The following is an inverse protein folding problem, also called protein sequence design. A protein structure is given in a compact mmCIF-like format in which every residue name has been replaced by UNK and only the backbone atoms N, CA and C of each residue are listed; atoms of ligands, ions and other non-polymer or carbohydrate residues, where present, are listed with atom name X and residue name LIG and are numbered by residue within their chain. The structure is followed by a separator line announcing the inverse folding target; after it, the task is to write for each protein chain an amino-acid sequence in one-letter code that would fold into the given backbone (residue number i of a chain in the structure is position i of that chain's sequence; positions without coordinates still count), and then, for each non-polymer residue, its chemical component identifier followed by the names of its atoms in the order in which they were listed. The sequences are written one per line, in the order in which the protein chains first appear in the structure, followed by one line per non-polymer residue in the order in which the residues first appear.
data_IF_533103155492
#
_entry.id   IF_533103155492
#
_cell.length_a   1.000
_cell.length_b   1.000
_cell.length_c   1.000
_cell.angle_alpha   90.00
_cell.angle_beta   90.00
_cell.angle_gamma   90.00
#
_symmetry.space_group_name_H-M   'P 1'
#
loop_
_entity.id
_entity.type
_entity.pdbx_description
1 polymer ?
#
# COMPACT_ATOMS: atom_id res chain seq x y z
N UNK A 1 -48.39 -17.62 -9.12
CA UNK A 1 -47.21 -17.65 -9.78
C UNK A 1 -46.50 -15.79 -8.77
N UNK A 2 -45.95 -16.44 -8.17
CA UNK A 2 -45.60 -15.43 -7.16
C UNK A 2 -44.11 -14.28 -7.47
N UNK A 3 -44.18 -13.09 -6.73
CA UNK A 3 -42.90 -12.09 -7.18
C UNK A 3 -41.77 -12.06 -7.08
N UNK A 4 -40.40 -12.15 -7.66
CA UNK A 4 -39.20 -12.51 -7.82
C UNK A 4 -38.64 -10.79 -7.38
N UNK A 5 -39.30 -9.76 -7.67
CA UNK A 5 -38.78 -8.31 -7.63
C UNK A 5 -38.46 -7.80 -6.60
N UNK A 6 -38.81 -8.27 -5.00
CA UNK A 6 -38.68 -7.64 -4.09
C UNK A 6 -37.37 -7.85 -3.18
N UNK A 7 -37.15 -9.17 -3.49
CA UNK A 7 -35.79 -9.36 -2.76
C UNK A 7 -34.49 -8.93 -2.92
N UNK A 8 -34.22 -8.43 -3.90
CA UNK A 8 -32.89 -7.75 -4.85
C UNK A 8 -32.74 -6.70 -3.94
N UNK A 9 -33.42 -5.81 -3.22
CA UNK A 9 -32.95 -4.32 -2.74
C UNK A 9 -33.10 -4.68 -1.66
N UNK A 10 -33.40 -5.32 -0.33
CA UNK A 10 -33.16 -5.54 0.64
C UNK A 10 -31.61 -6.48 0.53
N UNK A 11 -31.03 -6.89 0.19
CA UNK A 11 -29.44 -7.16 0.09
C UNK A 11 -28.96 -6.15 -0.01
N UNK A 12 -28.98 -5.07 -0.45
CA UNK A 12 -28.11 -4.29 -1.11
C UNK A 12 -28.28 -2.66 -0.25
N UNK A 13 -29.05 -3.17 1.07
CA UNK A 13 -28.88 -2.15 2.21
C UNK A 13 -28.35 -2.72 3.58
N UNK A 14 -28.03 -4.29 3.68
CA UNK A 14 -27.56 -4.48 4.68
C UNK A 14 -25.78 -4.68 4.82
N UNK A 15 -25.57 -4.52 3.16
CA UNK A 15 -23.96 -3.90 3.18
C UNK A 15 -23.47 -2.46 3.28
N UNK A 16 -24.40 -1.44 3.47
CA UNK A 16 -24.10 -0.50 3.79
C UNK A 16 -24.78 -0.14 5.49
N UNK A 17 -24.58 -0.71 6.30
CA UNK A 17 -24.97 -0.88 7.40
C UNK A 17 -23.91 -0.87 8.66
N UNK A 18 -22.49 -1.25 8.23
CA UNK A 18 -21.90 -1.29 8.97
C UNK A 18 -20.86 -0.12 9.53
N UNK A 19 -21.22 0.92 8.67
CA UNK A 19 -20.26 2.24 9.09
C UNK A 19 -21.22 3.76 10.06
N UNK A 20 -21.69 3.32 11.48
CA UNK A 20 -22.01 3.79 12.23
C UNK A 20 -21.43 3.61 13.99
N UNK A 21 -19.89 3.40 14.01
CA UNK A 21 -20.01 3.29 15.59
C UNK A 21 -19.90 4.61 16.42
N UNK A 22 -21.23 4.11 17.45
CA UNK A 22 -21.53 5.46 18.35
C UNK A 22 -19.92 5.95 19.16
N UNK A 23 -19.89 7.01 18.95
CA UNK A 23 -18.69 7.88 19.86
C UNK A 23 -19.48 7.40 21.39
N UNK A 24 -18.45 7.22 22.26
CA UNK A 24 -19.26 7.72 23.60
C UNK A 24 -18.13 8.26 24.11
N UNK A 25 -18.82 9.70 24.94
CA UNK A 25 -18.36 10.27 26.14
C UNK A 25 -17.17 10.25 26.72
N UNK A 26 -16.04 10.25 26.72
CA UNK A 26 -14.90 10.07 28.08
C UNK A 26 -15.16 11.55 28.89
N UNK A 27 -15.45 11.65 30.45
CA UNK A 27 -15.17 13.04 31.30
C UNK A 27 -13.97 13.00 31.75
N UNK A 28 -13.08 13.94 31.67
CA UNK A 28 -11.65 13.97 32.42
C UNK A 28 -12.49 14.27 34.00
N UNK A 29 -11.36 14.21 34.72
CA UNK A 29 -11.18 14.83 35.59
C UNK A 29 -9.81 14.94 35.68
N UNK A 30 -9.01 16.33 35.45
CA UNK A 30 -7.47 16.84 35.88
C UNK A 30 -7.68 16.85 37.35
N UNK A 31 -6.38 15.79 38.20
CA UNK A 31 -5.93 16.26 39.23
C UNK A 31 -4.39 16.49 39.49
N UNK A 32 -4.18 17.83 39.81
CA UNK A 32 -3.24 18.72 39.83
C UNK A 32 -2.22 18.17 41.19
N UNK A 33 -0.78 17.58 40.95
CA UNK A 33 0.13 17.36 41.76
C UNK A 33 0.89 18.30 41.88
N UNK A 34 1.50 19.27 42.65
CA UNK A 34 2.56 20.12 42.75
C UNK A 34 3.91 19.33 43.16
N UNK A 35 5.02 19.37 42.84
CA UNK A 35 6.19 18.55 42.84
C UNK A 35 6.98 19.46 43.38
N UNK A 36 7.41 20.10 44.37
CA UNK A 36 8.76 20.86 44.29
C UNK A 36 10.17 19.97 43.35
N UNK A 37 11.11 21.35 43.10
CA UNK A 37 12.39 19.94 42.94
C UNK A 37 12.97 20.30 44.39
N UNK A 38 13.52 18.87 44.57
CA UNK A 38 14.67 18.69 45.76
C UNK A 38 15.92 17.90 44.60
N UNK A 39 16.90 19.11 44.98
CA UNK A 39 18.49 18.16 44.14
C UNK A 39 18.39 17.20 45.52
N UNK A 40 19.00 15.95 44.56
CA UNK A 40 19.66 15.13 45.54
C UNK A 40 21.42 14.79 45.05
N UNK A 41 22.37 14.88 46.76
CA UNK A 41 23.61 15.05 46.42
C UNK A 41 24.18 14.07 45.94
N UNK A 42 25.73 14.15 45.59
CA UNK A 42 26.79 13.52 44.98
C UNK A 42 26.36 12.08 45.55
N UNK A 43 26.68 11.07 44.47
CA UNK A 43 27.07 9.61 45.74
C UNK A 43 28.32 9.14 45.68
N UNK A 44 29.58 8.55 46.46
CA UNK A 44 30.37 8.41 47.19
C UNK A 44 30.71 7.48 46.54
N UNK A 45 32.30 7.60 46.01
CA UNK A 45 33.43 6.85 45.51
C UNK A 45 33.24 4.75 45.17
N UNK A 46 32.86 3.82 44.63
CA UNK A 46 32.81 2.55 44.45
C UNK A 46 34.22 2.24 45.02
N UNK A 47 33.76 0.80 45.40
CA UNK A 47 35.02 0.10 45.95
C UNK A 47 35.59 -0.80 44.44
N UNK A 48 36.60 -1.65 44.64
CA UNK A 48 37.09 -2.06 43.13
C UNK A 48 36.82 -3.33 42.70
N UNK A 49 36.78 -3.33 41.16
CA UNK A 49 35.72 -5.01 40.99
C UNK A 49 36.79 -6.19 41.18
N UNK A 50 35.70 -7.15 41.03
CA UNK A 50 36.71 -8.66 41.15
C UNK A 50 36.70 -9.08 39.86
N UNK A 51 38.23 -9.77 39.45
CA UNK A 51 38.50 -10.64 38.27
C UNK A 51 37.43 -11.00 37.88
N UNK A 52 37.57 -11.19 36.18
CA UNK A 52 36.75 -11.69 35.41
C UNK A 52 36.73 -13.30 35.73
N UNK A 53 34.91 -13.30 35.79
CA UNK A 53 34.35 -14.90 36.15
C UNK A 53 34.62 -15.65 34.69
N UNK A 54 35.25 -16.43 34.43
CA UNK A 54 35.74 -17.53 33.15
C UNK A 54 34.23 -17.64 32.94
N UNK A 55 33.60 -17.21 31.32
CA UNK A 55 32.19 -17.04 30.94
C UNK A 55 32.44 -18.93 30.40
N UNK A 56 31.33 -19.25 30.49
CA UNK A 56 30.77 -20.87 30.28
C UNK A 56 30.38 -20.32 28.55
N UNK A 57 31.42 -20.93 28.15
CA UNK A 57 32.05 -20.82 26.48
C UNK A 57 31.66 -22.37 25.72
N UNK A 58 31.22 -23.15 26.30
CA UNK A 58 31.02 -24.33 25.45
C UNK A 58 29.75 -25.09 25.37
N UNK A 59 28.51 -24.46 25.14
CA UNK A 59 27.66 -24.87 24.69
C UNK A 59 27.68 -24.50 23.50
N UNK A 60 27.34 -25.62 22.26
CA UNK A 60 26.54 -25.16 20.76
C UNK A 60 25.53 -24.26 20.85
N UNK A 61 26.07 -23.35 20.14
CA UNK A 61 24.78 -22.54 19.84
C UNK A 61 23.59 -23.01 19.38
N UNK A 62 22.78 -23.00 20.48
CA UNK A 62 21.46 -23.48 20.31
C UNK A 62 20.38 -22.72 19.16
N UNK A 63 20.59 -23.84 17.74
CA UNK A 63 19.94 -22.90 16.74
C UNK A 63 18.40 -23.42 16.71
N UNK A 64 17.96 -23.39 16.09
CA UNK A 64 15.92 -23.24 15.58
C UNK A 64 15.52 -23.85 14.84
N UNK A 65 15.27 -25.07 13.68
CA UNK A 65 15.12 -25.35 12.35
C UNK A 65 13.87 -24.51 12.11
N UNK A 66 14.04 -23.94 11.13
CA UNK A 66 12.81 -23.80 10.31
C UNK A 66 11.57 -24.73 10.20
N UNK A 67 10.37 -25.10 10.13
CA UNK A 67 9.07 -25.95 10.36
C UNK A 67 8.75 -26.24 9.08
N UNK A 68 9.11 -25.47 7.85
CA UNK A 68 8.85 -26.30 6.46
C UNK A 68 9.80 -25.82 5.32
N UNK A 69 10.90 -25.08 5.52
CA UNK A 69 12.08 -25.30 4.68
C UNK A 69 13.64 -25.89 5.85
N UNK A 70 13.00 -26.90 6.04
CA UNK A 70 14.33 -27.99 6.80
C UNK A 70 14.06 -29.61 5.90
N UNK A 71 14.59 -29.65 4.82
CA UNK A 71 14.61 -31.06 4.15
C UNK A 71 15.77 -31.47 4.93
N UNK A 72 15.43 -32.96 4.66
CA UNK A 72 16.03 -33.98 4.97
C UNK A 72 17.57 -34.22 3.83
N UNK A 73 16.97 -34.09 2.35
CA UNK A 73 17.45 -34.30 0.98
C UNK A 73 18.38 -32.70 1.02
N UNK A 74 18.48 -31.58 1.97
CA UNK A 74 19.23 -30.44 1.40
C UNK A 74 20.63 -30.20 1.70
N UNK A 75 21.15 -29.84 0.75
CA UNK A 75 22.79 -29.88 1.32
C UNK A 75 23.31 -28.42 1.30
N UNK A 76 22.42 -27.66 1.98
CA UNK A 76 23.13 -26.44 2.34
C UNK A 76 22.51 -25.98 3.34
N UNK A 77 22.78 -25.49 4.24
CA UNK A 77 21.97 -24.73 5.54
C UNK A 77 22.70 -22.86 5.34
N UNK A 78 20.88 -22.55 5.43
CA UNK A 78 21.27 -21.17 5.03
C UNK A 78 20.78 -20.94 6.56
N UNK A 79 21.54 -19.44 7.64
CA UNK A 79 21.51 -19.18 8.68
C UNK A 79 21.14 -17.83 8.85
N UNK A 80 19.80 -17.68 9.28
CA UNK A 80 19.55 -16.07 9.99
C UNK A 80 18.97 -16.11 10.96
N UNK A 81 19.74 -14.92 11.84
CA UNK A 81 19.62 -15.13 13.39
C UNK A 81 20.11 -16.64 13.84
N UNK A 82 19.65 -16.89 14.94
CA UNK A 82 19.43 -18.07 15.17
C UNK A 82 17.93 -19.40 14.73
N UNK A 83 17.53 -18.65 13.77
CA UNK A 83 17.06 -19.84 13.16
C UNK A 83 17.82 -20.34 11.20
N UNK A 84 17.64 -21.76 11.06
CA UNK A 84 18.65 -22.20 10.53
C UNK A 84 17.32 -23.39 9.20
N UNK A 85 17.73 -23.24 8.23
CA UNK A 85 16.88 -23.48 6.98
C UNK A 85 17.80 -24.42 6.10
N UNK A 86 17.33 -25.67 5.89
CA UNK A 86 18.08 -27.25 5.60
C UNK A 86 17.36 -26.78 3.72
N UNK A 87 17.84 -26.25 3.06
CA UNK A 87 17.98 -26.34 1.48
C UNK A 87 18.40 -26.88 0.93
N UNK A 88 18.21 -26.38 -0.48
CA UNK A 88 19.49 -26.94 -1.82
C UNK A 88 19.76 -25.87 -1.99
N UNK A 89 20.95 -26.12 -2.35
CA UNK A 89 22.17 -25.36 -3.07
C UNK A 89 21.48 -24.63 -4.73
N UNK A 90 21.32 -25.51 -5.23
CA UNK A 90 20.96 -25.63 -6.56
C UNK A 90 19.36 -24.43 -6.50
N UNK A 91 18.90 -24.01 -5.59
CA UNK A 91 17.45 -23.39 -5.22
C UNK A 91 18.51 -21.81 -5.12
N UNK A 92 19.48 -21.94 -4.38
CA UNK A 92 19.98 -20.57 -4.18
C UNK A 92 20.33 -20.02 -5.60
N UNK A 93 21.61 -21.07 -6.33
CA UNK A 93 22.04 -20.24 -6.87
C UNK A 93 20.88 -19.55 -8.51
N UNK A 94 19.95 -20.22 -8.45
CA UNK A 94 18.25 -19.73 -9.22
C UNK A 94 18.51 -18.67 -9.27
N UNK A 95 18.31 -18.09 -7.93
CA UNK A 95 18.02 -16.74 -7.30
C UNK A 95 18.97 -15.74 -7.90
N UNK A 96 20.75 -16.32 -8.47
CA UNK A 96 21.15 -15.61 -8.86
C UNK A 96 21.68 -14.48 -7.99
N UNK A 97 22.57 -13.30 -8.63
CA UNK A 97 23.10 -12.19 -7.59
C UNK A 97 24.22 -13.13 -6.63
N UNK A 98 24.78 -12.22 -5.44
CA UNK A 98 25.64 -12.18 -4.52
C UNK A 98 25.88 -14.09 -4.41
N UNK A 99 24.73 -15.24 -4.05
CA UNK A 99 24.70 -16.46 -4.38
C UNK A 99 25.58 -16.95 -5.21
N UNK A 100 25.37 -16.89 -6.50
CA UNK A 100 26.39 -17.47 -7.42
C UNK A 100 27.82 -17.44 -7.20
N UNK A 101 28.19 -15.83 -6.52
CA UNK A 101 29.79 -15.59 -5.92
C UNK A 101 29.63 -16.77 -5.01
N UNK A 102 29.37 -16.25 -3.82
CA UNK A 102 29.36 -16.59 -2.26
C UNK A 102 29.30 -18.29 -2.15
N UNK A 103 28.47 -19.07 -3.31
CA UNK A 103 28.46 -20.70 -3.26
C UNK A 103 29.89 -20.96 -3.95
N UNK A 104 30.22 -20.26 -5.15
CA UNK A 104 31.40 -20.63 -5.91
C UNK A 104 32.83 -20.78 -5.30
N UNK A 105 32.92 -19.77 -4.16
CA UNK A 105 33.73 -19.96 -2.95
C UNK A 105 34.50 -21.44 -2.51
N UNK A 106 35.42 -21.85 -2.27
CA UNK A 106 35.87 -22.61 -1.53
C UNK A 106 35.70 -22.26 -0.13
N UNK A 107 34.77 -23.32 0.76
CA UNK A 107 34.79 -23.13 2.08
C UNK A 107 36.40 -23.27 2.82
N UNK A 108 36.02 -21.93 4.12
CA UNK A 108 37.28 -21.28 4.33
C UNK A 108 37.77 -22.57 5.49
N UNK A 109 39.25 -23.28 4.92
CA UNK A 109 40.00 -24.48 5.56
C UNK A 109 40.32 -24.19 6.92
N UNK A 110 40.16 -23.25 7.49
CA UNK A 110 40.41 -23.30 9.07
C UNK A 110 39.24 -23.05 10.39
N UNK A 111 38.00 -23.78 9.15
CA UNK A 111 36.64 -23.51 10.62
C UNK A 111 36.12 -25.00 10.23
N UNK A 112 36.85 -25.90 11.09
CA UNK A 112 35.80 -27.08 11.23
C UNK A 112 34.83 -27.69 11.78
N UNK A 113 34.34 -26.38 12.66
CA UNK A 113 33.37 -26.96 13.39
C UNK A 113 31.84 -26.39 13.56
N UNK A 114 32.20 -24.79 13.15
CA UNK A 114 31.50 -23.52 12.98
C UNK A 114 30.51 -23.75 11.35
N UNK A 115 31.45 -24.18 10.55
CA UNK A 115 31.00 -24.13 9.28
C UNK A 115 30.08 -25.58 8.89
N UNK A 116 29.41 -26.36 9.61
CA UNK A 116 28.53 -27.08 9.02
C UNK A 116 27.78 -27.39 10.35
N UNK A 117 26.12 -27.59 10.16
CA UNK A 117 25.48 -27.82 10.58
C UNK A 117 24.67 -29.28 10.52
N UNK A 118 24.38 -30.49 11.34
CA UNK A 118 24.17 -31.91 10.88
C UNK A 118 24.89 -32.13 9.88
N UNK A 119 26.64 -31.74 9.52
CA UNK A 119 27.16 -32.89 8.40
C UNK A 119 26.87 -31.76 7.27
N UNK A 120 26.15 -30.96 7.15
CA UNK A 120 25.74 -29.92 6.17
C UNK A 120 26.45 -28.48 5.96
N UNK A 121 27.23 -27.70 5.27
CA UNK A 121 27.85 -26.64 5.03
C UNK A 121 26.87 -25.82 5.60
N UNK A 122 27.18 -24.88 6.33
CA UNK A 122 26.69 -24.08 6.69
C UNK A 122 26.54 -22.28 5.83
N UNK A 123 25.95 -21.46 5.27
CA UNK A 123 25.60 -20.52 4.84
C UNK A 123 25.21 -19.51 5.41
N UNK A 124 25.80 -18.62 6.15
CA UNK A 124 24.90 -17.55 7.23
C UNK A 124 24.83 -16.08 6.31
N UNK A 125 23.44 -15.72 6.39
CA UNK A 125 22.97 -14.88 5.60
C UNK A 125 22.82 -13.18 7.20
N UNK A 126 24.05 -12.77 6.95
CA UNK A 126 24.20 -11.86 7.73
C UNK A 126 22.89 -10.80 7.72
N UNK A 127 22.30 -10.18 8.86
CA UNK A 127 21.55 -9.05 8.63
C UNK A 127 19.90 -9.05 8.07
N UNK A 128 19.91 -10.48 7.97
CA UNK A 128 18.47 -10.78 7.89
C UNK A 128 18.06 -11.57 8.80
N UNK A 129 16.35 -11.17 8.07
CA UNK A 129 15.37 -12.14 9.74
C UNK A 129 15.12 -13.41 9.28
N UNK A 130 14.68 -14.04 9.99
CA UNK A 130 14.14 -15.61 9.56
C UNK A 130 13.20 -15.53 8.79
N UNK A 131 11.76 -14.61 9.24
CA UNK A 131 10.86 -14.21 8.17
C UNK A 131 11.04 -13.91 6.93
N UNK A 132 11.82 -13.13 6.35
CA UNK A 132 12.31 -12.59 5.24
C UNK A 132 12.43 -13.40 4.69
N UNK A 133 13.49 -14.40 5.57
CA UNK A 133 14.27 -15.59 4.29
C UNK A 133 13.25 -16.47 4.40
N UNK A 134 12.18 -16.73 4.94
CA UNK A 134 11.22 -17.76 4.81
C UNK A 134 10.39 -17.29 3.49
N UNK A 135 10.55 -16.29 3.10
CA UNK A 135 9.42 -15.31 1.69
C UNK A 135 10.08 -15.77 0.78
N UNK A 136 11.29 -15.78 0.75
CA UNK A 136 12.98 -15.83 -0.45
C UNK A 136 12.71 -17.33 -0.39
N UNK A 137 12.46 -18.18 0.62
CA UNK A 137 12.72 -19.88 0.22
C UNK A 137 11.36 -20.23 -0.36
N UNK A 138 10.34 -19.72 -0.14
CA UNK A 138 8.94 -19.74 -0.39
C UNK A 138 8.72 -19.31 -1.82
N UNK A 139 9.40 -18.42 -2.38
CA UNK A 139 9.75 -17.92 -3.68
C UNK A 139 10.93 -18.41 -4.37
N UNK A 140 11.89 -19.49 -3.68
CA UNK A 140 12.66 -20.38 -4.49
C UNK A 140 12.30 -21.40 -4.81
N UNK A 141 11.08 -21.89 -4.28
CA UNK A 141 10.98 -23.39 -4.08
C UNK A 141 9.17 -23.34 -5.02
N UNK A 142 9.25 -21.94 -5.70
CA UNK A 142 7.92 -22.12 -6.71
C UNK A 142 6.42 -21.88 -5.89
N UNK A 143 6.83 -21.70 -4.06
CA UNK A 143 5.47 -21.50 -3.40
C UNK A 143 4.60 -20.55 -3.39
N UNK A 144 5.63 -19.32 -3.21
CA UNK A 144 4.83 -18.02 -3.50
C UNK A 144 5.37 -17.11 -4.16
N UNK A 145 5.00 -16.02 -5.04
CA UNK A 145 5.05 -14.78 -6.01
C UNK A 145 4.52 -13.73 -5.38
N UNK A 146 5.32 -12.73 -5.38
CA UNK A 146 4.26 -11.39 -4.81
C UNK A 146 3.63 -11.03 -5.88
N UNK A 147 3.39 -11.27 -6.78
CA UNK A 147 1.91 -11.37 -7.69
C UNK A 147 0.89 -12.86 -7.66
N UNK A 148 0.21 -12.80 -7.32
CA UNK A 148 -0.92 -13.97 -7.16
C UNK A 148 -2.09 -13.64 -8.06
N UNK A 149 -2.25 -14.41 -9.09
CA UNK A 149 -3.18 -14.32 -10.17
C UNK A 149 -4.17 -15.26 -10.35
N UNK A 150 -5.62 -14.97 -10.43
CA UNK A 150 -6.56 -15.64 -10.71
C UNK A 150 -6.54 -15.87 -12.27
N UNK A 151 -7.70 -16.07 -13.10
CA UNK A 151 -8.60 -16.22 -14.34
C UNK A 151 -8.49 -14.66 -14.26
N UNK A 152 -9.21 -14.07 -13.88
CA UNK A 152 -9.57 -12.33 -14.08
C UNK A 152 -8.99 -11.53 -13.16
N UNK A 153 -7.85 -11.44 -12.15
CA UNK A 153 -7.65 -10.39 -11.40
C UNK A 153 -6.37 -11.16 -11.29
N UNK A 154 -5.41 -9.84 -10.82
CA UNK A 154 -3.83 -9.89 -10.36
C UNK A 154 -3.77 -9.24 -8.96
N UNK A 155 -3.25 -9.57 -7.81
CA UNK A 155 -3.00 -8.91 -6.72
C UNK A 155 -1.62 -8.98 -6.36
N UNK A 156 -1.59 -7.70 -5.58
CA UNK A 156 0.16 -7.99 -4.67
C UNK A 156 0.00 -8.57 -3.34
N UNK A 157 0.98 -9.70 -3.27
CA UNK A 157 1.04 -10.24 -2.19
C UNK A 157 2.00 -9.62 -1.12
N UNK A 158 1.36 -8.79 0.06
CA UNK A 158 2.57 -7.57 0.49
C UNK A 158 3.34 -7.56 1.11
N UNK A 159 3.47 -9.21 1.94
CA UNK A 159 4.31 -9.81 3.33
C UNK A 159 5.36 -10.24 1.94
N UNK A 160 5.52 -10.48 0.83
CA UNK A 160 6.19 -11.44 -0.16
C UNK A 160 6.82 -10.07 -0.89
N UNK A 161 5.71 -9.39 -1.49
CA UNK A 161 6.18 -8.09 -1.85
C UNK A 161 7.41 -7.63 -1.24
N UNK A 162 7.11 -6.84 0.12
CA UNK A 162 8.15 -5.90 1.14
C UNK A 162 9.59 -6.77 1.46
N UNK A 163 9.45 -8.21 1.52
CA UNK A 163 10.41 -9.26 1.66
C UNK A 163 11.31 -9.28 0.97
N UNK A 164 10.77 -9.74 0.00
CA UNK A 164 11.70 -9.71 -1.32
C UNK A 164 12.17 -8.76 -2.05
N UNK A 165 11.27 -7.52 -1.56
CA UNK A 165 12.17 -6.44 -2.45
C UNK A 165 13.24 -5.92 -1.25
N UNK A 166 13.29 -5.77 0.47
CA UNK A 166 14.40 -6.04 0.57
C UNK A 166 15.54 -7.08 0.50
N UNK A 167 15.55 -8.11 0.36
CA UNK A 167 16.35 -9.04 0.21
C UNK A 167 16.67 -9.20 -1.24
N UNK A 168 16.02 -8.46 -2.22
CA UNK A 168 16.72 -8.60 -3.57
C UNK A 168 17.62 -7.01 -3.35
N UNK A 169 17.53 -6.60 -2.77
CA UNK A 169 18.44 -4.79 -2.77
C UNK A 169 20.19 -5.62 -1.77
N UNK A 170 19.50 -6.14 -0.92
CA UNK A 170 20.62 -6.78 0.04
C UNK A 170 21.05 -7.79 -0.56
N UNK A 171 20.89 -8.52 -1.37
CA UNK A 171 21.70 -9.83 -1.86
C UNK A 171 21.84 -9.62 -3.70
N UNK A 172 21.39 -8.62 -4.30
CA UNK A 172 21.57 -8.01 -5.78
C UNK A 172 21.08 -8.98 -6.13
N UNK A 173 19.82 -9.30 -5.82
CA UNK A 173 18.76 -9.85 -6.77
C UNK A 173 17.80 -9.36 -7.95
N UNK A 174 18.44 -8.72 -8.91
CA UNK A 174 18.52 -8.35 -10.25
C UNK A 174 16.67 -8.35 -10.56
N UNK A 175 16.63 -9.65 -11.00
CA UNK A 175 15.43 -10.42 -11.70
C UNK A 175 14.32 -10.58 -10.65
N UNK A 176 14.64 -10.57 -8.90
CA UNK A 176 13.62 -10.68 -7.88
C UNK A 176 13.17 -8.83 -8.34
N UNK A 177 14.04 -8.49 -7.76
CA UNK A 177 13.79 -7.05 -8.12
C UNK A 177 12.96 -6.08 -8.67
N UNK A 178 13.17 -6.81 -9.79
CA UNK A 178 12.25 -6.32 -11.22
C UNK A 178 10.94 -6.75 -10.91
N UNK A 179 10.78 -8.53 -10.42
CA UNK A 179 9.76 -8.78 -10.46
C UNK A 179 8.43 -8.62 -9.13
N UNK A 180 9.42 -8.05 -8.40
CA UNK A 180 8.73 -7.14 -6.98
C UNK A 180 8.16 -6.01 -7.50
N UNK A 181 8.77 -4.92 -8.27
CA UNK A 181 8.18 -3.74 -8.56
C UNK A 181 7.10 -3.75 -9.97
N UNK A 182 7.13 -4.78 -10.35
CA UNK A 182 6.02 -5.06 -11.03
C UNK A 182 4.78 -5.44 -10.50
N UNK A 183 5.14 -6.67 -9.16
CA UNK A 183 3.90 -6.21 -8.33
C UNK A 183 3.41 -5.50 -7.53
N UNK A 184 4.16 -4.03 -7.21
CA UNK A 184 4.01 -2.91 -6.76
C UNK A 184 3.55 -2.24 -7.40
N UNK A 185 3.05 -2.26 -9.02
CA UNK A 185 2.56 -1.46 -9.91
C UNK A 185 1.36 -1.87 -9.93
N UNK A 186 0.69 -2.97 -9.45
CA UNK A 186 -0.50 -3.18 -9.38
C UNK A 186 -1.32 -2.22 -8.59
N UNK A 187 -0.55 -1.92 -6.93
CA UNK A 187 -1.18 -0.80 -6.23
C UNK A 187 -0.70 0.21 -6.18
N UNK A 188 0.47 0.47 -6.97
CA UNK A 188 1.47 1.57 -7.02
C UNK A 188 1.24 2.00 -8.64
N UNK A 189 0.33 1.93 -9.11
CA UNK A 189 0.71 1.86 -10.54
C UNK A 189 1.46 3.48 -10.94
N UNK A 190 1.99 3.41 -12.19
CA UNK A 190 2.89 4.69 -12.49
C UNK A 190 2.16 4.77 -14.31
N UNK A 191 1.34 4.03 -14.65
CA UNK A 191 0.90 4.38 -15.83
C UNK A 191 -0.91 4.26 -15.56
N UNK A 192 -1.52 4.75 -16.10
CA UNK A 192 -3.35 4.88 -16.37
C UNK A 192 -4.08 3.10 -16.28
N UNK A 193 -4.74 3.03 -15.59
CA UNK A 193 -5.12 1.78 -15.94
C UNK A 193 -7.25 2.30 -15.17
N UNK A 194 -8.10 1.84 -15.75
CA UNK A 194 -9.39 1.63 -15.47
C UNK A 194 -9.92 1.09 -14.48
N UNK A 195 -8.78 0.69 -13.26
CA UNK A 195 -8.77 0.27 -12.26
C UNK A 195 -7.83 0.38 -11.45
N UNK A 196 -8.47 1.98 -11.18
CA UNK A 196 -7.42 2.32 -10.06
C UNK A 196 -8.21 2.65 -8.53
N UNK A 197 -9.05 2.40 -8.22
CA UNK A 197 -9.95 2.41 -7.27
C UNK A 197 -9.61 1.57 -6.15
N UNK A 198 -9.79 0.24 -6.25
CA UNK A 198 -9.42 -0.57 -5.71
C UNK A 198 -7.60 -0.82 -5.71
N UNK A 199 -6.84 -1.11 -4.36
CA UNK A 199 -5.61 -1.87 -4.25
C UNK A 199 -6.12 -3.12 -4.54
N UNK A 200 -5.12 -4.15 -5.58
CA UNK A 200 -5.31 -5.46 -5.65
C UNK A 200 -4.50 -6.12 -4.69
N UNK A 201 -4.61 -6.28 -3.30
CA UNK A 201 -4.24 -6.91 -2.52
C UNK A 201 -4.37 -8.36 -2.10
N UNK A 202 -3.51 -9.10 -1.40
CA UNK A 202 -3.41 -10.56 -1.00
C UNK A 202 -2.64 -10.74 0.38
N UNK A 203 -2.87 -12.18 0.82
CA UNK A 203 -2.10 -12.18 1.66
C UNK A 203 -2.12 -11.73 3.70
N UNK A 204 -3.66 -10.70 3.18
CA UNK A 204 -3.84 -9.97 4.61
C UNK A 204 -4.86 -10.90 5.14
N UNK A 205 -4.57 -11.02 6.50
CA UNK A 205 -5.96 -11.77 7.31
C UNK A 205 -6.91 -10.85 7.63
N UNK A 206 -8.13 -11.42 7.42
CA UNK A 206 -9.26 -10.69 7.56
C UNK A 206 -9.33 -10.02 8.91
N UNK A 207 -8.74 -10.01 10.00
CA UNK A 207 -8.74 -9.60 11.34
C UNK A 207 -7.65 -8.38 11.70
N UNK A 208 -6.86 -8.26 10.35
CA UNK A 208 -5.84 -7.56 10.03
C UNK A 208 -6.11 -6.54 9.73
N UNK A 209 -6.86 -6.45 8.91
CA UNK A 209 -7.54 -5.92 6.87
C UNK A 209 -7.33 -4.55 7.61
N UNK A 210 -7.88 -4.24 8.78
CA UNK A 210 -8.47 -2.52 8.65
C UNK A 210 -7.00 -1.27 9.50
N UNK A 211 -6.31 -2.30 9.96
CA UNK A 211 -5.21 -2.21 10.81
C UNK A 211 -4.16 -1.77 9.41
N UNK A 212 -4.15 -3.16 8.48
CA UNK A 212 -3.42 -3.11 7.27
C UNK A 212 -3.87 -1.74 6.13
N UNK A 213 -4.99 -1.58 6.19
CA UNK A 213 -5.44 -0.18 5.14
C UNK A 213 -5.25 1.07 5.79
N UNK A 214 -4.69 0.97 7.32
CA UNK A 214 -4.34 2.09 7.55
C UNK A 214 -2.86 2.49 7.43
N UNK A 215 -2.02 1.27 7.10
CA UNK A 215 -0.71 1.56 7.52
C UNK A 215 -0.01 1.08 6.31
N UNK A 216 -0.49 0.85 4.93
CA UNK A 216 0.30 0.33 3.95
C UNK A 216 0.57 1.51 3.31
N UNK A 217 -0.12 2.47 3.28
CA UNK A 217 0.47 3.23 2.47
C UNK A 217 1.56 3.98 3.01
N UNK A 218 1.67 4.26 4.52
CA UNK A 218 2.61 4.80 5.16
C UNK A 218 4.06 3.69 4.87
N UNK A 219 3.98 2.47 5.00
CA UNK A 219 4.83 1.84 4.92
C UNK A 219 5.49 1.91 3.60
N UNK A 220 4.62 2.05 2.20
CA UNK A 220 4.98 1.78 0.93
C UNK A 220 5.98 3.09 0.69
N UNK A 221 5.20 4.27 1.11
CA UNK A 221 6.39 5.87 1.13
C UNK A 221 7.51 5.22 1.96
N UNK A 222 7.74 5.02 3.02
CA UNK A 222 9.46 4.46 3.34
C UNK A 222 9.61 3.57 2.85
N UNK A 223 9.02 2.74 1.93
CA UNK A 223 9.71 1.57 1.30
C UNK A 223 10.42 1.80 -0.27
N UNK A 224 9.89 3.01 -0.60
CA UNK A 224 10.12 3.44 -2.27
C UNK A 224 10.78 4.73 -1.70
N UNK A 225 11.02 5.37 -0.98
CA UNK A 225 12.15 6.10 -0.14
C UNK A 225 13.38 5.54 0.03
N UNK A 226 13.67 3.95 0.59
CA UNK A 226 14.07 3.40 0.48
C UNK A 226 14.91 2.92 0.20
N UNK A 227 14.45 2.79 -1.13
CA UNK A 227 14.82 1.80 -2.61
C UNK A 227 14.98 2.31 -3.69
N UNK A 228 14.92 3.40 -3.48
CA UNK A 228 14.95 4.52 -4.62
C UNK A 228 13.81 4.40 -5.65
N UNK A 229 12.40 3.54 -5.50
CA UNK A 229 11.36 3.76 -6.43
C UNK A 229 10.68 5.01 -6.48
N UNK A 230 10.95 6.24 -7.20
CA UNK A 230 10.36 7.53 -7.42
C UNK A 230 9.10 7.59 -7.71
N UNK A 231 8.78 6.36 -9.16
CA UNK A 231 8.02 6.16 -9.87
C UNK A 231 6.77 5.30 -9.37
N UNK A 232 6.94 5.18 -8.01
CA UNK A 232 5.47 4.52 -7.01
C UNK A 232 5.07 5.84 -6.13
N UNK A 233 6.01 6.20 -5.64
CA UNK A 233 5.99 7.55 -5.24
C UNK A 233 4.23 8.46 -5.34
N UNK A 234 4.21 8.99 -6.44
CA UNK A 234 2.42 9.59 -6.72
C UNK A 234 1.68 9.02 -6.19
N UNK A 235 1.31 7.64 -6.28
CA UNK A 235 0.36 6.90 -6.07
C UNK A 235 0.32 6.45 -4.76
N UNK A 236 1.67 6.17 -3.95
CA UNK A 236 1.11 5.94 -2.42
C UNK A 236 1.31 7.28 -2.07
N UNK A 237 1.14 8.79 -2.18
CA UNK A 237 0.70 9.43 -1.47
C UNK A 237 -0.50 9.98 -1.38
N UNK A 238 -1.13 8.94 -2.70
CA UNK A 238 -2.61 9.91 -3.34
C UNK A 238 -3.14 8.37 -2.12
N UNK A 239 -2.50 7.08 -1.80
CA UNK A 239 -3.71 6.44 -0.80
C UNK A 239 -3.54 6.93 0.51
N UNK A 240 -2.26 7.71 0.83
CA UNK A 240 -2.10 7.97 2.16
C UNK A 240 -2.82 9.54 2.41
N UNK A 241 -3.07 10.32 1.33
CA UNK A 241 -4.21 11.55 1.53
C UNK A 241 -5.32 11.07 1.38
N UNK A 242 -5.54 10.12 1.39
CA UNK A 242 -6.88 9.19 2.07
C UNK A 242 -7.26 8.69 3.61
N UNK A 243 -6.01 8.83 4.48
CA UNK A 243 -6.10 8.00 5.37
C UNK A 243 -6.29 9.67 6.64
N UNK A 244 -7.15 9.39 7.43
CA UNK A 244 -6.96 10.39 8.66
C UNK A 244 -6.07 11.31 8.83
N UNK A 245 -6.38 12.42 9.30
CA UNK A 245 -5.29 13.29 9.07
C UNK A 245 -4.47 13.07 10.56
N UNK A 246 -5.05 12.43 11.74
CA UNK A 246 -4.47 11.76 12.83
C UNK A 246 -3.38 10.66 12.27
N UNK A 247 -3.76 9.24 11.35
CA UNK A 247 -2.62 8.74 11.24
C UNK A 247 -1.80 8.86 9.99
N UNK A 248 -1.71 9.90 9.46
CA UNK A 248 -1.25 10.48 8.47
C UNK A 248 0.19 11.52 9.78
N UNK A 249 -0.06 12.18 10.18
CA UNK A 249 0.52 13.32 11.10
C UNK A 249 1.50 12.53 12.29
N UNK A 250 0.57 11.57 13.54
CA UNK A 250 1.17 10.93 14.30
C UNK A 250 1.51 9.33 14.02
N UNK A 251 1.24 9.04 13.00
CA UNK A 251 1.46 7.76 12.21
C UNK A 251 0.13 6.62 13.17
N UNK A 252 0.58 5.22 12.70
CA UNK A 252 -0.44 4.20 13.06
C UNK A 252 0.50 3.38 13.99
N UNK A 253 -0.33 2.47 15.18
CA UNK A 253 0.12 2.12 16.04
C UNK A 253 -0.02 0.14 15.32
N UNK A 254 1.23 -0.62 15.15
CA UNK A 254 0.98 -1.68 14.38
C UNK A 254 0.69 -2.50 16.21
N UNK A 255 -0.35 -3.92 15.59
CA UNK A 255 -0.39 -5.01 16.72
C UNK A 255 0.92 -5.06 17.93
N UNK A 256 2.23 -4.89 17.19
CA UNK A 256 3.19 -5.51 18.18
C UNK A 256 3.90 -4.02 18.87
N UNK A 257 2.89 -3.28 19.01
CA UNK A 257 3.27 -1.81 19.90
C UNK A 257 4.39 -0.79 18.64
N UNK A 258 4.72 -1.34 17.69
CA UNK A 258 5.47 -0.33 17.09
C UNK A 258 4.69 0.68 16.21
N UNK A 259 5.41 1.76 15.54
CA UNK A 259 4.35 2.75 15.01
C UNK A 259 4.91 2.73 13.56
N UNK A 260 4.07 3.39 12.51
CA UNK A 260 4.75 3.46 11.40
C UNK A 260 4.14 4.47 11.67
N UNK A 261 5.35 5.48 11.14
CA UNK A 261 5.34 6.87 10.67
C UNK A 261 6.06 7.72 9.20
N UNK A 262 6.42 8.73 9.01
CA UNK A 262 6.99 8.61 7.63
C UNK A 262 7.35 10.24 8.02
N UNK A 263 8.77 10.61 7.56
CA UNK A 263 9.45 12.10 7.51
C UNK A 263 8.56 13.06 7.97
N UNK A 264 8.49 14.19 8.37
CA UNK A 264 7.79 15.35 8.20
C UNK A 264 7.61 16.26 6.47
N UNK A 265 9.21 16.30 6.00
CA UNK A 265 8.67 16.59 4.42
C UNK A 265 7.44 15.86 4.11
N UNK A 266 7.03 14.52 4.09
CA UNK A 266 6.39 13.78 3.54
C UNK A 266 4.86 14.17 3.75
N UNK A 267 4.87 14.12 5.35
CA UNK A 267 3.56 14.68 6.04
C UNK A 267 3.03 16.11 5.36
N UNK A 268 3.84 16.83 4.65
CA UNK A 268 3.74 18.30 3.84
C UNK A 268 3.63 18.02 2.64
N UNK A 269 4.13 17.28 2.23
CA UNK A 269 3.84 17.18 1.07
C UNK A 269 2.22 16.20 0.71
N UNK A 270 1.86 15.49 1.57
CA UNK A 270 0.61 14.64 1.62
C UNK A 270 -0.46 15.48 2.10
N UNK A 271 -0.32 16.40 2.49
CA UNK A 271 -1.44 18.15 3.62
C UNK A 271 -1.78 18.72 2.02
N UNK A 272 -0.15 19.46 1.18
CA UNK A 272 -0.76 20.15 0.31
C UNK A 272 -1.45 19.24 -0.89
N UNK A 273 -0.77 17.86 -1.53
CA UNK A 273 -1.43 17.19 -2.27
C UNK A 273 -3.08 17.19 -1.56
N UNK A 274 -3.35 16.60 -0.77
CA UNK A 274 -4.73 16.67 0.04
C UNK A 274 -5.69 17.77 -0.49
N UNK A 275 -5.29 18.79 0.02
CA UNK A 275 -5.86 20.23 -0.77
C UNK A 275 -6.28 20.46 -2.03
N UNK A 276 -5.00 20.16 -2.98
CA UNK A 276 -5.05 20.42 -4.68
C UNK A 276 -5.93 19.12 -4.98
N UNK A 277 -5.92 17.50 -4.52
CA UNK A 277 -6.92 16.53 -4.67
C UNK A 277 -8.14 17.25 -4.29
N UNK A 278 -8.67 17.66 -3.09
CA UNK A 278 -10.23 18.17 -3.01
C UNK A 278 -10.56 19.41 -4.15
N UNK A 279 -9.83 20.33 -4.67
CA UNK A 279 -10.02 20.98 -5.36
C UNK A 279 -10.01 20.84 -6.76
N UNK A 280 -9.64 19.79 -7.58
CA UNK A 280 -9.17 19.18 -8.53
C UNK A 280 -10.59 18.31 -8.61
N UNK A 281 -11.09 17.82 -7.96
CA UNK A 281 -12.13 17.07 -7.93
C UNK A 281 -13.59 18.04 -8.34
N UNK A 282 -13.80 18.93 -7.77
CA UNK A 282 -14.55 20.01 -8.67
C UNK A 282 -14.06 20.75 -10.07
N UNK A 283 -13.00 21.05 -9.98
CA UNK A 283 -12.17 21.60 -11.20
C UNK A 283 -12.06 20.49 -12.39
N UNK A 284 -11.57 19.50 -12.13
CA UNK A 284 -11.34 18.47 -13.11
C UNK A 284 -11.96 17.57 -13.68
N UNK A 285 -12.17 16.33 -12.13
CA UNK A 285 -12.78 14.85 -12.32
C UNK A 285 -14.08 16.01 -12.46
N UNK A 286 -15.43 16.64 -12.13
CA UNK A 286 -16.33 16.72 -12.39
C UNK A 286 -16.43 17.91 -12.60
N UNK A 287 -15.77 18.72 -13.61
CA UNK A 287 -15.70 20.12 -14.03
C UNK A 287 -16.82 20.24 -15.02
N UNK A 288 -17.23 19.00 -15.92
CA UNK A 288 -18.59 18.80 -16.37
C UNK A 288 -19.64 19.10 -15.76
N UNK A 289 -19.85 18.30 -14.39
CA UNK A 289 -21.23 18.74 -13.59
C UNK A 289 -20.94 19.97 -13.25
N UNK A 290 -20.14 20.62 -12.52
CA UNK A 290 -20.09 21.91 -11.73
C UNK A 290 -20.72 23.05 -12.64
N UNK A 291 -20.03 23.09 -14.34
CA UNK A 291 -20.14 23.91 -15.03
C UNK A 291 -21.72 23.67 -15.65
N UNK A 292 -22.38 22.60 -14.96
CA UNK A 292 -23.27 22.55 -15.92
C UNK A 292 -24.89 23.61 -15.23
N UNK A 293 -24.61 24.10 -14.01
CA UNK A 293 -25.10 25.21 -13.11
C UNK A 293 -24.88 26.54 -13.25
N UNK A 294 -23.39 27.04 -14.10
CA UNK A 294 -23.15 27.73 -14.77
C UNK A 294 -24.66 28.91 -15.47
N UNK A 295 -24.99 30.21 -15.49
CA UNK A 295 -25.92 31.23 -15.31
C UNK A 295 -26.72 31.24 -16.88
N UNK A 296 -26.30 29.74 -17.45
CA UNK A 296 -27.34 29.90 -18.66
C UNK A 296 -28.71 29.05 -18.32
N UNK A 297 -29.70 29.23 -19.24
CA UNK A 297 -30.63 28.05 -18.88
C UNK A 297 -29.98 26.53 -19.50
N UNK A 298 -30.54 25.86 -18.64
CA UNK A 298 -29.63 24.39 -18.65
C UNK A 298 -30.05 23.31 -19.58
N UNK A 299 -29.02 23.58 -20.60
CA UNK A 299 -29.14 22.42 -22.23
C UNK A 299 -29.23 21.33 -21.82
N UNK A 300 -29.39 20.73 -22.43
CA UNK A 300 -29.33 18.84 -22.80
C UNK A 300 -28.28 18.49 -23.05
N UNK A 301 -27.90 17.39 -22.20
CA UNK A 301 -26.29 17.40 -22.16
C UNK A 301 -25.89 16.53 -23.38
N UNK A 302 -26.62 16.01 -24.52
CA UNK A 302 -26.17 15.62 -26.19
C UNK A 302 -27.11 16.78 -26.69
N UNK A 303 -26.30 17.22 -28.01
CA UNK A 303 -27.54 17.68 -29.21
C UNK A 303 -28.89 16.41 -29.63
N UNK A 304 -28.44 14.92 -29.51
CA UNK A 304 -29.46 14.54 -29.85
C UNK A 304 -30.40 13.50 -28.67
N UNK A 305 -30.25 14.95 -27.40
CA UNK A 305 -31.19 14.17 -26.23
C UNK A 305 -32.51 13.87 -26.77
N UNK A 306 -33.15 12.92 -26.73
CA UNK A 306 -34.50 12.53 -26.58
C UNK A 306 -35.72 13.63 -26.26
N UNK A 307 -34.84 14.04 -24.89
CA UNK A 307 -35.96 15.61 -24.54
C UNK A 307 -37.33 14.86 -23.93
N UNK A 308 -37.09 13.42 -22.83
CA UNK A 308 -38.15 12.59 -22.89
C UNK A 308 -37.74 12.91 -21.48
N UNK A 309 -39.10 12.89 -20.46
CA UNK A 309 -39.19 13.01 -19.38
C UNK A 309 -38.58 11.52 -18.43
N UNK A 310 -37.98 11.33 -17.80
CA UNK A 310 -37.63 10.14 -16.93
C UNK A 310 -39.02 9.12 -16.42
N UNK A 311 -39.01 7.82 -17.11
CA UNK A 311 -40.17 7.09 -16.12
C UNK A 311 -40.27 7.26 -14.45
N UNK A 312 -39.10 7.39 -13.95
CA UNK A 312 -38.94 7.05 -12.97
C UNK A 312 -39.07 8.26 -11.74
N UNK A 313 -38.65 9.51 -12.18
CA UNK A 313 -38.68 11.11 -11.68
C UNK A 313 -39.38 11.81 -12.27
N UNK A 314 -39.98 11.84 -13.87
CA UNK A 314 -40.67 12.66 -14.17
C UNK A 314 -39.40 13.73 -14.75
N UNK A 315 -38.31 14.10 -15.00
CA UNK A 315 -37.47 15.02 -15.05
C UNK A 315 -37.37 14.88 -16.74
N UNK A 316 -36.89 15.86 -17.00
CA UNK A 316 -36.12 15.68 -18.30
C UNK A 316 -34.61 15.55 -17.89
N UNK A 317 -33.56 15.19 -18.89
CA UNK A 317 -32.29 14.89 -18.43
C UNK A 317 -31.26 15.76 -18.12
N UNK A 318 -31.80 17.13 -18.67
CA UNK A 318 -31.22 18.39 -17.78
C UNK A 318 -31.11 18.94 -16.43
N UNK A 319 -32.65 18.97 -16.49
CA UNK A 319 -34.00 18.76 -14.86
C UNK A 319 -33.06 17.48 -13.97
N UNK A 320 -33.07 16.74 -14.29
CA UNK A 320 -32.23 15.54 -13.72
C UNK A 320 -30.83 16.19 -13.20
N UNK A 321 -30.27 16.29 -14.51
CA UNK A 321 -28.53 16.45 -13.89
C UNK A 321 -28.44 17.87 -13.40
N UNK A 322 -29.26 19.08 -13.29
CA UNK A 322 -28.99 20.35 -12.19
C UNK A 322 -29.95 19.49 -10.94
N UNK A 323 -30.79 18.85 -10.61
CA UNK A 323 -30.93 17.99 -9.55
C UNK A 323 -29.52 17.21 -8.61
N UNK A 324 -28.91 16.89 -9.22
CA UNK A 324 -27.88 15.73 -8.91
C UNK A 324 -26.29 16.66 -8.55
N UNK A 325 -26.26 18.19 -9.50
CA UNK A 325 -25.47 18.55 -9.21
C UNK A 325 -25.70 19.51 -7.97
N UNK A 326 -26.91 19.94 -7.54
CA UNK A 326 -27.25 20.62 -6.97
C UNK A 326 -27.38 19.87 -5.12
N UNK A 327 -27.37 18.30 -5.76
CA UNK A 327 -27.79 17.52 -4.27
C UNK A 327 -25.78 17.26 -4.32
N UNK A 328 -25.01 17.37 -4.82
CA UNK A 328 -23.55 17.38 -4.64
C UNK A 328 -23.31 18.55 -4.32
N UNK A 329 -23.80 19.57 -4.27
CA UNK A 329 -23.07 20.63 -4.00
C UNK A 329 -23.40 20.84 -1.99
N UNK A 330 -25.10 20.75 -2.25
CA UNK A 330 -25.91 20.91 -0.30
C UNK A 330 -25.29 20.19 0.33
N UNK A 331 -24.63 18.88 -0.02
CA UNK A 331 -23.74 17.67 0.62
C UNK A 331 -22.80 17.76 0.82
N UNK A 332 -22.00 18.88 -0.16
CA UNK A 332 -20.64 18.59 0.10
C UNK A 332 -19.70 17.44 -0.52
N UNK A 333 -20.64 16.82 -1.44
CA UNK A 333 -19.55 15.90 -1.97
C UNK A 333 -19.10 16.14 -3.36
N UNK A 334 -18.73 17.49 -3.76
CA UNK A 334 -17.58 18.06 -4.51
C UNK A 334 -16.41 18.01 -3.68
N UNK A 335 -16.45 18.62 -2.73
CA UNK A 335 -15.12 18.92 -1.69
C UNK A 335 -14.64 18.74 -0.47
N UNK A 336 -15.89 17.37 0.01
CA UNK A 336 -15.03 16.86 0.98
C UNK A 336 -14.38 15.66 0.69
N UNK A 337 -14.81 15.04 -0.37
CA UNK A 337 -13.51 13.93 -0.29
C UNK A 337 -12.22 14.38 -0.94
N UNK A 338 -11.08 13.32 -0.68
CA UNK A 338 -9.97 13.75 -1.38
C UNK A 338 -9.81 12.33 -2.44
N UNK A 339 -10.51 11.91 -2.68
CA UNK A 339 -10.36 10.27 -3.64
C UNK A 339 -10.82 11.14 -4.81
N UNK A 340 -10.18 11.63 -6.13
CA UNK A 340 -10.50 12.08 -7.30
C UNK A 340 -10.34 10.73 -8.08
N UNK A 341 -9.86 9.62 -7.93
CA UNK A 341 -9.09 8.39 -8.98
C UNK A 341 -11.20 7.65 -8.79
N UNK A 342 -11.93 7.68 -7.67
CA UNK A 342 -12.93 7.29 -7.05
C UNK A 342 -14.42 8.61 -7.51
N UNK A 343 -14.44 8.44 -8.79
CA UNK A 343 -14.77 9.93 -8.71
C UNK A 343 -16.73 9.98 -8.40
N UNK A 344 -17.11 8.93 -8.64
CA UNK A 344 -18.77 8.56 -8.28
C UNK A 344 -19.42 7.84 -7.65
N UNK A 345 -20.26 8.05 -6.65
CA UNK A 345 -20.80 6.96 -5.74
C UNK A 345 -20.77 4.88 -6.68
N UNK A 346 -20.89 4.01 -6.02
CA UNK A 346 -21.11 2.97 -6.96
C UNK A 346 -22.29 2.98 -7.34
N UNK A 347 -23.50 2.72 -7.11
CA UNK A 347 -24.66 3.20 -7.27
C UNK A 347 -24.97 4.35 -9.11
N UNK A 348 -23.87 5.66 -8.93
CA UNK A 348 -24.38 6.55 -9.73
C UNK A 348 -24.07 6.07 -11.14
N UNK A 349 -23.58 4.98 -11.42
CA UNK A 349 -24.17 4.45 -12.96
C UNK A 349 -25.21 4.00 -13.49
N UNK A 350 -25.82 3.44 -12.58
CA UNK A 350 -26.84 2.70 -12.47
C UNK A 350 -27.95 3.77 -12.34
N UNK A 351 -28.13 4.43 -11.51
CA UNK A 351 -28.65 6.27 -11.41
C UNK A 351 -28.69 6.97 -12.37
N UNK A 352 -27.68 7.13 -13.21
CA UNK A 352 -27.40 8.38 -14.60
C UNK A 352 -28.45 7.53 -15.42
N UNK A 353 -28.04 6.03 -16.00
CA UNK A 353 -28.74 5.32 -16.83
C UNK A 353 -30.06 5.16 -16.98
N UNK A 354 -30.56 5.30 -15.69
CA UNK A 354 -32.12 4.92 -15.43
C UNK A 354 -32.80 6.71 -15.83
N UNK A 355 -31.91 7.56 -15.33
CA UNK A 355 -32.34 8.84 -15.57
C UNK A 355 -32.19 9.85 -16.94
N UNK A 356 -31.24 9.29 -18.01
CA UNK A 356 -30.64 10.29 -18.79
C UNK A 356 -31.22 9.20 -20.06
N UNK A 357 -31.84 9.80 -21.08
CA UNK A 357 -31.30 9.09 -22.33
C UNK A 357 -30.52 8.43 -22.81
N UNK A 358 -30.22 7.53 -23.69
CA UNK A 358 -28.68 6.86 -24.05
C UNK A 358 -27.70 7.77 -24.57
N UNK A 359 -27.98 8.82 -25.16
CA UNK A 359 -26.84 9.97 -26.00
C UNK A 359 -26.82 10.85 -24.48
N UNK A 360 -27.45 11.38 -23.84
CA UNK A 360 -26.75 11.91 -22.52
C UNK A 360 -25.84 11.13 -21.82
N UNK A 361 -26.67 9.72 -21.37
CA UNK A 361 -25.70 8.92 -20.68
C UNK A 361 -24.17 9.12 -21.04
N UNK A 362 -24.09 8.43 -21.85
CA UNK A 362 -22.89 8.66 -22.98
C UNK A 362 -22.02 9.76 -22.95
N UNK A 363 -23.14 10.80 -23.26
CA UNK A 363 -22.21 12.48 -23.16
C UNK A 363 -21.50 12.23 -21.38
N UNK A 364 -22.15 12.36 -20.53
CA UNK A 364 -21.99 13.12 -19.22
C UNK A 364 -21.01 11.23 -19.02
N UNK A 365 -20.71 10.31 -19.23
CA UNK A 365 -20.04 8.84 -18.97
C UNK A 365 -18.51 9.34 -19.47
N UNK A 366 -18.92 9.95 -20.59
CA UNK A 366 -17.10 10.40 -21.43
C UNK A 366 -16.71 11.39 -20.72
N UNK A 367 -17.44 12.42 -20.36
CA UNK A 367 -16.74 13.65 -19.89
C UNK A 367 -16.44 13.43 -18.35
N UNK A 368 -17.02 13.00 -17.62
CA UNK A 368 -16.69 11.93 -16.15
C UNK A 368 -14.99 11.02 -16.06
N UNK A 369 -15.24 10.27 -17.28
CA UNK A 369 -14.30 9.01 -17.32
C UNK A 369 -12.99 10.14 -18.17
N UNK A 370 -12.98 11.21 -18.85
CA UNK A 370 -12.28 12.14 -19.31
C UNK A 370 -11.58 13.12 -18.20
N UNK A 371 -12.64 13.40 -17.01
CA UNK A 371 -12.12 14.00 -15.77
C UNK A 371 -11.11 13.07 -15.20
N UNK A 372 -11.54 11.86 -14.93
CA UNK A 372 -10.53 10.59 -14.42
C UNK A 372 -9.29 10.47 -15.34
N UNK A 373 -9.33 10.32 -15.98
CA UNK A 373 -7.91 10.47 -17.29
C UNK A 373 -6.95 11.61 -16.92
N UNK A 374 -7.50 13.27 -16.94
CA UNK A 374 -6.88 14.35 -16.79
C UNK A 374 -6.34 14.52 -15.43
N UNK A 375 -7.38 14.12 -14.18
CA UNK A 375 -6.64 13.96 -12.79
C UNK A 375 -5.66 13.12 -12.46
N UNK A 376 -5.61 11.84 -13.29
CA UNK A 376 -4.56 10.91 -13.23
C UNK A 376 -3.09 11.32 -14.17
N UNK A 377 -3.33 11.96 -14.79
CA UNK A 377 -2.11 13.17 -15.40
C UNK A 377 -1.90 14.08 -14.84
N UNK A 378 -2.13 14.62 -13.75
CA UNK A 378 -2.20 15.52 -13.20
C UNK A 378 -1.27 15.29 -11.57
N UNK A 379 -1.83 13.82 -11.30
CA UNK A 379 -1.64 13.24 -9.72
C UNK A 379 0.04 13.60 -9.64
N UNK A 380 0.44 13.37 -10.85
CA UNK A 380 2.72 14.59 -9.47
C UNK A 380 2.41 15.33 -9.52
N UNK A 381 1.70 16.20 -10.20
CA UNK A 381 1.56 17.39 -9.76
C UNK A 381 0.80 17.93 -8.20
N UNK A 382 0.25 17.02 -7.84
CA UNK A 382 -0.50 17.02 -6.35
C UNK A 382 0.77 16.77 -5.52
N UNK A 383 1.44 16.38 -5.92
CA UNK A 383 2.71 15.95 -4.89
C UNK A 383 3.98 16.50 -4.93
N UNK A 384 4.44 17.75 -5.78
CA UNK A 384 5.32 18.01 -5.82
C UNK A 384 6.43 18.05 -6.94
N UNK A 385 6.09 17.31 -8.21
CA UNK A 385 6.36 16.81 -9.20
C UNK A 385 5.54 17.84 -10.49
N UNK A 386 6.43 17.93 -11.54
CA UNK A 386 5.72 18.33 -13.04
C UNK A 386 4.17 17.32 -13.11
N UNK A 387 5.16 16.11 -13.77
CA UNK A 387 3.98 15.35 -14.44
C UNK A 387 4.81 13.49 -14.32
N UNK A 388 4.20 12.86 -14.94
CA UNK A 388 4.95 11.48 -15.29
C UNK A 388 5.91 11.42 -15.76
N UNK A 389 6.36 12.34 -16.58
CA UNK A 389 7.24 12.19 -17.74
C UNK A 389 8.44 12.54 -16.91
N UNK A 390 8.76 13.39 -15.79
CA UNK A 390 9.76 13.89 -15.14
C UNK A 390 10.16 12.54 -13.86
N UNK A 391 8.83 11.89 -13.37
CA UNK A 391 8.91 10.91 -12.52
C UNK A 391 9.09 9.73 -13.20
N UNK A 392 9.27 9.31 -14.30
CA UNK A 392 9.58 8.53 -15.23
C UNK A 392 11.50 8.78 -15.28
N UNK A 393 11.57 9.74 -16.29
CA UNK A 393 12.92 10.15 -16.17
C UNK A 393 13.91 10.21 -14.81
N UNK A 394 13.24 9.93 -13.70
CA UNK A 394 13.97 10.61 -12.53
C UNK A 394 14.10 8.94 -12.17
N UNK A 395 13.49 7.86 -12.25
CA UNK A 395 13.52 6.38 -12.13
C UNK A 395 14.63 5.51 -13.13
N UNK A 396 14.55 5.99 -14.06
CA UNK A 396 15.59 5.49 -15.46
C UNK A 396 16.70 5.97 -14.71
N UNK A 397 17.29 6.83 -14.60
CA UNK A 397 18.60 7.26 -13.95
C UNK A 397 18.85 6.80 -12.84
N UNK A 398 17.75 6.25 -11.69
CA UNK A 398 17.95 5.65 -10.78
C UNK A 398 18.43 4.06 -10.92
N UNK A 399 17.63 3.43 -12.05
CA UNK A 399 17.80 1.94 -12.69
C UNK A 399 19.12 1.59 -13.12
N UNK A 400 19.50 2.70 -13.91
CA UNK A 400 20.90 2.58 -14.68
C UNK A 400 22.04 2.31 -13.47
N UNK A 401 21.48 2.95 -12.28
CA UNK A 401 22.96 2.70 -11.06
C UNK A 401 22.73 0.97 -11.43
N UNK A 402 21.94 0.37 -11.15
CA UNK A 402 21.82 -0.94 -10.81
C UNK A 402 22.06 -1.91 -12.43
N UNK A 403 22.12 -1.41 -13.59
CA UNK A 403 22.96 -2.16 -14.71
C UNK A 403 24.07 -2.09 -14.91
N UNK A 404 24.73 -0.90 -14.00
CA UNK A 404 26.46 -1.00 -14.52
C UNK A 404 26.70 -1.62 -13.08
#
# INVERSE_FOLDING_TARGET
MKPVAQKRTSDVLELAQFTIVKRRKITDPCRSVNISPRIPAAPPTAPPAPPPEKTDSDKPPVYKRDRIYYFDHGDMIVQSEKTVFRVHREKLLKLGGIFGELLSLPPPVDQEDESYIDGVPVCPLFGTKPHDVRYLMAYAYDKLRPTIKNEKFASLHWGSAVSLLHLSHMFDLVSVRTLVIDAFKLVFPSRFSSILAFPALAGIKPDDRELFLRTYPLQAINLFRRYNLTSLLPMAYYRAAQLDIADIVAGVVCADGTRVTIPSSDVITIMEGRELLRRSRRTVSLRYLNDYLDDNEPEPPSPDCLNTSSRFTGDTCAQFLVKVVSDFNSSGYMDSKTDVLNMLPTNAHDIFELNLCGDCFDKVSTEISGGLVRNWKKLPSYFGWKDWKEITEAQKSEDKRYED
#
